data_IF_446106429632
#
_entry.id   IF_446106429632
#
_cell.length_a   1.000
_cell.length_b   1.000
_cell.length_c   1.000
_cell.angle_alpha   90.00
_cell.angle_beta   90.00
_cell.angle_gamma   90.00
#
_symmetry.space_group_name_H-M   'P 1'
#
loop_
_entity.id
_entity.type
_entity.pdbx_description
1 polymer ?
#
# COMPACT_ATOMS: atom_id res chain seq x y z
N UNK A 1 -9.08 4.98 -7.01
CA UNK A 1 -7.51 6.11 -6.86
C UNK A 1 -6.19 5.06 -7.32
N UNK A 2 -5.24 5.62 -7.46
CA UNK A 2 -4.22 4.50 -7.94
C UNK A 2 -3.85 3.76 -6.36
N UNK A 3 -4.12 4.18 -5.18
CA UNK A 3 -3.87 2.87 -4.19
C UNK A 3 -4.94 1.93 -4.19
N UNK A 4 -6.58 2.62 -4.86
CA UNK A 4 -7.01 1.42 -4.88
C UNK A 4 -6.83 0.36 -5.78
N UNK A 5 -6.42 0.86 -6.85
CA UNK A 5 -6.39 0.01 -8.20
C UNK A 5 -4.82 -1.02 -7.94
N UNK A 6 -3.70 -0.31 -7.44
CA UNK A 6 -2.60 -1.03 -6.41
C UNK A 6 -3.40 -2.61 -5.48
N UNK A 7 -4.00 -1.88 -4.72
CA UNK A 7 -4.90 -2.64 -3.97
C UNK A 7 -5.45 -4.38 -4.52
N UNK A 8 -6.78 -3.70 -5.57
CA UNK A 8 -6.92 -4.75 -6.53
C UNK A 8 -5.89 -5.22 -7.15
N UNK A 9 -5.16 -5.12 -7.69
CA UNK A 9 -4.44 -5.79 -8.54
C UNK A 9 -3.51 -6.77 -7.36
N UNK A 10 -3.57 -6.32 -6.14
CA UNK A 10 -2.65 -7.04 -4.61
C UNK A 10 -3.71 -8.17 -4.87
N UNK A 11 -4.91 -7.49 -4.27
CA UNK A 11 -5.96 -8.90 -4.13
C UNK A 11 -6.26 -9.77 -4.54
N UNK A 12 -6.42 -9.88 -6.30
CA UNK A 12 -6.36 -10.63 -7.43
C UNK A 12 -5.56 -11.45 -7.26
N UNK A 13 -4.04 -11.10 -8.27
CA UNK A 13 -2.73 -11.46 -8.10
C UNK A 13 -2.01 -12.09 -7.50
N UNK A 14 -1.89 -11.39 -5.84
CA UNK A 14 -1.18 -12.35 -4.74
C UNK A 14 -1.24 -13.74 -4.75
N UNK A 15 -0.60 -14.39 -4.67
CA UNK A 15 -0.72 -16.20 -4.00
C UNK A 15 0.52 -16.10 -3.26
N UNK A 16 0.25 -17.30 -2.06
CA UNK A 16 1.37 -17.61 -1.27
C UNK A 16 2.50 -18.78 -2.72
N UNK A 17 3.49 -18.53 -1.93
CA UNK A 17 4.40 -19.16 -2.95
C UNK A 17 4.43 -18.58 -4.65
N UNK A 18 4.06 -17.26 -5.10
CA UNK A 18 3.91 -17.09 -6.21
C UNK A 18 4.21 -17.49 -7.24
N UNK A 19 5.48 -17.65 -7.18
CA UNK A 19 6.73 -18.69 -8.05
C UNK A 19 6.77 -19.72 -8.02
N UNK A 20 6.05 -20.33 -7.12
CA UNK A 20 6.17 -21.52 -7.18
C UNK A 20 7.78 -22.28 -7.06
N UNK A 21 8.36 -21.80 -6.16
CA UNK A 21 9.55 -22.12 -5.42
C UNK A 21 9.61 -23.29 -4.86
N UNK A 22 10.37 -24.31 -5.09
CA UNK A 22 10.26 -25.41 -4.52
C UNK A 22 10.59 -25.63 -3.31
N UNK A 23 11.60 -24.71 -2.35
CA UNK A 23 11.96 -24.62 -1.17
C UNK A 23 12.07 -23.25 -0.68
N UNK A 24 11.95 -22.99 0.32
CA UNK A 24 12.54 -21.39 0.98
C UNK A 24 13.79 -21.13 1.78
N UNK A 25 14.15 -23.01 1.30
CA UNK A 25 15.43 -23.19 1.92
C UNK A 25 16.57 -23.29 0.99
N UNK A 26 16.28 -22.96 -0.42
CA UNK A 26 17.37 -22.87 -1.79
C UNK A 26 17.30 -21.28 -2.02
N UNK A 27 18.29 -20.98 -2.13
CA UNK A 27 18.54 -19.37 -2.15
C UNK A 27 18.22 -19.31 -4.10
N UNK A 28 16.98 -18.01 -3.56
CA UNK A 28 16.65 -17.65 -5.56
C UNK A 28 17.75 -17.85 -6.34
N UNK A 29 18.59 -17.61 -6.32
CA UNK A 29 19.84 -17.93 -7.25
C UNK A 29 20.15 -18.99 -7.39
N UNK A 30 19.93 -20.19 -6.64
CA UNK A 30 20.18 -21.59 -7.22
C UNK A 30 18.84 -22.20 -8.37
N UNK A 31 17.87 -21.12 -7.81
CA UNK A 31 16.07 -21.75 -8.60
C UNK A 31 16.44 -21.08 -10.49
N UNK A 32 16.71 -22.71 -10.86
CA UNK A 32 16.96 -22.24 -12.73
C UNK A 32 15.89 -21.13 -13.46
N UNK A 33 16.42 -20.75 -14.04
CA UNK A 33 15.27 -19.37 -14.74
C UNK A 33 14.74 -18.90 -13.80
N UNK A 34 15.12 -18.30 -12.37
CA UNK A 34 14.77 -17.44 -11.86
C UNK A 34 13.94 -16.33 -11.97
N UNK A 35 15.19 -15.26 -12.97
CA UNK A 35 14.27 -13.86 -13.65
C UNK A 35 13.10 -14.25 -14.28
N UNK A 36 13.01 -15.05 -15.51
CA UNK A 36 12.38 -15.13 -16.29
C UNK A 36 10.97 -15.95 -15.75
N UNK A 37 11.11 -16.19 -14.71
CA UNK A 37 9.96 -17.14 -13.79
C UNK A 37 9.11 -15.87 -12.74
N UNK A 38 10.02 -14.93 -12.58
CA UNK A 38 9.60 -13.37 -11.57
C UNK A 38 9.01 -12.62 -12.82
N UNK A 39 9.26 -12.71 -14.13
CA UNK A 39 8.70 -12.14 -14.94
C UNK A 39 7.37 -12.66 -15.56
N UNK A 40 7.38 -13.98 -15.31
CA UNK A 40 6.00 -14.25 -15.75
C UNK A 40 5.51 -14.45 -15.03
N UNK A 41 5.76 -14.45 -13.12
CA UNK A 41 4.67 -15.02 -12.64
C UNK A 41 4.31 -13.83 -11.81
N UNK A 42 5.18 -12.84 -11.73
CA UNK A 42 4.66 -11.18 -11.26
C UNK A 42 4.65 -10.23 -12.12
N UNK A 43 5.36 -10.00 -13.27
CA UNK A 43 5.09 -9.41 -14.41
C UNK A 43 4.97 -7.50 -13.22
N UNK A 44 5.21 -6.65 -14.64
CA UNK A 44 5.40 -5.55 -14.23
C UNK A 44 4.19 -4.46 -13.51
N UNK A 45 3.24 -5.28 -13.67
CA UNK A 45 1.91 -4.60 -13.33
C UNK A 45 2.44 -5.02 -11.86
N UNK A 46 1.81 -5.89 -11.52
CA UNK A 46 2.04 -6.62 -10.33
C UNK A 46 2.84 -6.13 -9.52
N UNK A 47 4.08 -6.47 -10.19
CA UNK A 47 5.67 -5.86 -9.39
C UNK A 47 5.48 -4.24 -8.60
N UNK A 48 4.88 -3.46 -9.90
CA UNK A 48 4.53 -1.92 -9.67
C UNK A 48 3.64 -1.58 -8.29
N UNK A 49 2.09 -2.25 -8.31
CA UNK A 49 1.68 -2.40 -7.81
C UNK A 49 1.92 -3.07 -6.01
N UNK A 50 3.41 -3.99 -6.20
CA UNK A 50 3.94 -4.11 -5.09
C UNK A 50 4.59 -3.26 -4.18
N UNK A 51 5.10 -2.63 -5.35
CA UNK A 51 5.98 -1.65 -4.61
C UNK A 51 5.52 -0.02 -4.05
N UNK A 52 4.77 0.48 -5.12
CA UNK A 52 3.74 1.84 -4.93
C UNK A 52 2.33 1.83 -4.45
N UNK A 53 1.86 0.47 -3.85
CA UNK A 53 0.59 0.67 -3.07
C UNK A 53 0.46 1.72 -1.95
N UNK A 54 1.60 1.17 -1.07
CA UNK A 54 1.77 2.23 0.04
C UNK A 54 1.80 3.78 -0.20
N UNK A 55 2.70 4.11 -0.91
CA UNK A 55 3.34 5.36 -1.66
C UNK A 55 2.01 6.10 -2.05
N UNK A 56 0.91 5.10 -2.75
CA UNK A 56 -0.45 5.75 -3.29
C UNK A 56 -1.47 6.06 -2.61
N UNK A 57 -1.60 5.32 -1.35
CA UNK A 57 -2.16 5.21 -0.05
C UNK A 57 -1.56 6.72 0.35
N UNK A 58 -0.44 6.72 0.95
CA UNK A 58 -0.25 8.22 1.28
C UNK A 58 -0.74 9.49 0.88
N UNK A 59 -0.29 9.12 -0.78
CA UNK A 59 -0.48 10.68 -1.63
C UNK A 59 -2.69 10.91 -1.70
N UNK A 60 -3.16 9.80 -1.20
CA UNK A 60 -4.40 10.00 -1.80
C UNK A 60 -5.10 10.25 -0.51
N UNK A 61 -6.18 11.51 -1.12
CA UNK A 61 -7.38 12.42 -0.56
C UNK A 61 -7.76 10.97 0.22
N UNK A 62 -7.77 11.21 1.83
CA UNK A 62 -7.95 9.94 2.26
C UNK A 62 -9.52 9.79 2.63
N UNK A 63 -10.20 8.61 2.10
CA UNK A 63 -11.05 8.27 2.47
C UNK A 63 -11.06 6.97 3.79
N UNK A 64 -11.68 6.77 4.41
CA UNK A 64 -11.86 5.75 5.66
C UNK A 64 -11.81 4.44 4.29
N UNK A 65 -12.70 4.28 3.88
CA UNK A 65 -12.89 3.13 3.16
C UNK A 65 -11.54 2.15 2.12
N UNK A 66 -10.16 3.36 1.93
CA UNK A 66 -9.49 2.74 1.38
C UNK A 66 -8.48 2.48 2.28
N UNK A 67 -8.33 2.98 3.34
CA UNK A 67 -7.49 2.44 4.82
C UNK A 67 -7.88 1.53 5.32
N UNK A 68 -9.36 1.10 5.58
CA UNK A 68 -9.81 -0.29 5.48
C UNK A 68 -9.59 -1.16 4.55
N UNK A 69 -9.52 -0.70 3.45
CA UNK A 69 -9.01 -1.57 2.63
C UNK A 69 -7.73 -2.54 2.41
N UNK A 70 -6.85 -1.06 2.61
CA UNK A 70 -5.38 -1.72 3.12
C UNK A 70 -5.30 -2.17 4.03
N UNK A 71 -5.72 -2.17 5.39
CA UNK A 71 -5.81 -3.23 6.49
C UNK A 71 -6.30 -4.33 6.24
N UNK A 72 -7.12 -4.80 5.51
CA UNK A 72 -7.85 -6.02 5.48
C UNK A 72 -7.00 -6.85 4.24
N UNK A 73 -5.97 -5.73 3.63
CA UNK A 73 -5.44 -6.30 2.66
C UNK A 73 -3.67 -6.97 3.56
N UNK A 74 -3.15 -5.93 4.43
CA UNK A 74 -2.23 -6.45 5.29
C UNK A 74 -2.73 -7.67 5.76
N UNK A 75 -3.96 -7.43 6.56
CA UNK A 75 -3.92 -8.66 7.42
C UNK A 75 -4.25 -10.60 6.63
N UNK A 76 -4.63 -10.02 5.32
CA UNK A 76 -5.10 -11.27 4.40
C UNK A 76 -3.84 -11.79 3.35
N UNK A 77 -3.21 -11.11 3.24
CA UNK A 77 -1.99 -11.27 1.78
C UNK A 77 -1.11 -10.61 2.30
N UNK A 78 -0.69 -10.00 3.46
CA UNK A 78 0.54 -9.15 3.77
C UNK A 78 1.63 -9.89 3.75
N UNK A 79 1.50 -11.51 3.92
CA UNK A 79 2.46 -12.41 3.64
C UNK A 79 3.26 -12.70 2.42
N UNK A 80 1.92 -12.40 1.97
CA UNK A 80 2.42 -12.85 0.40
C UNK A 80 2.75 -11.38 -0.49
N UNK A 81 2.56 -10.68 0.37
CA UNK A 81 3.11 -9.40 -0.07
C UNK A 81 5.02 -9.37 0.77
N UNK A 82 5.09 -9.80 1.38
CA UNK A 82 6.39 -10.10 1.89
C UNK A 82 7.12 -10.73 1.35
N UNK A 83 6.52 -11.63 0.06
CA UNK A 83 7.10 -12.72 -0.14
C UNK A 83 7.59 -13.04 -1.44
N UNK A 84 6.92 -11.90 -2.68
CA UNK A 84 6.72 -11.19 -3.29
C UNK A 84 8.06 -10.13 -3.15
N UNK A 85 8.13 -8.72 -2.38
CA UNK A 85 8.81 -8.33 -2.39
C UNK A 85 10.65 -8.23 -1.99
N UNK A 86 10.74 -9.39 -1.15
CA UNK A 86 11.61 -10.78 -1.15
C UNK A 86 11.96 -11.34 -2.56
N UNK A 87 11.17 -11.39 -3.57
CA UNK A 87 11.87 -12.28 -4.61
C UNK A 87 12.12 -10.79 -5.75
N UNK A 88 11.15 -9.62 -5.21
CA UNK A 88 12.07 -8.60 -5.96
C UNK A 88 13.10 -8.19 -5.34
N UNK A 89 13.70 -8.73 -4.32
CA UNK A 89 15.25 -8.14 -3.75
C UNK A 89 14.72 -6.71 -3.08
N UNK A 90 13.36 -6.11 -2.70
CA UNK A 90 13.09 -5.18 -1.78
C UNK A 90 12.51 -5.72 -0.17
N UNK A 91 12.60 -6.78 0.06
CA UNK A 91 12.26 -6.95 1.81
C UNK A 91 12.59 -5.90 2.69
N UNK A 92 13.58 -5.73 2.30
CA UNK A 92 14.16 -4.02 3.37
C UNK A 92 13.20 -3.16 3.45
N UNK A 93 12.57 -2.92 2.25
CA UNK A 93 11.74 -1.48 1.87
C UNK A 93 10.18 -2.35 2.98
N UNK A 94 9.73 -3.47 3.02
CA UNK A 94 8.50 -3.45 3.89
C UNK A 94 8.38 -3.44 4.91
N UNK A 95 9.73 -3.30 6.14
CA UNK A 95 9.45 -3.17 7.58
C UNK A 95 9.43 -1.33 7.58
N UNK A 96 9.86 -0.59 6.45
CA UNK A 96 9.99 0.77 6.58
C UNK A 96 8.70 1.17 6.13
N UNK A 97 7.92 0.79 5.33
CA UNK A 97 6.52 1.26 4.59
C UNK A 97 5.49 0.55 6.06
N UNK A 98 5.58 -0.45 6.28
CA UNK A 98 5.19 -1.01 7.93
C UNK A 98 4.71 0.00 9.04
N UNK A 99 5.90 0.07 9.29
CA UNK A 99 6.16 1.30 10.54
C UNK A 99 5.51 2.44 9.88
N UNK A 100 5.64 3.00 8.82
CA UNK A 100 4.89 4.47 8.52
C UNK A 100 3.35 4.25 9.03
N UNK A 101 2.77 3.11 7.80
CA UNK A 101 1.25 2.60 7.84
C UNK A 101 0.66 2.79 8.85
N UNK A 102 1.54 2.12 10.05
CA UNK A 102 1.53 1.82 11.45
C UNK A 102 1.11 2.74 12.45
N UNK A 103 1.85 3.63 12.23
CA UNK A 103 2.32 5.39 12.82
C UNK A 103 0.69 6.11 12.26
N UNK A 104 0.76 6.05 10.93
CA UNK A 104 -0.29 6.54 10.47
C UNK A 104 -1.73 6.37 11.03
N UNK A 105 -2.07 5.10 10.64
CA UNK A 105 -3.20 4.97 11.50
C UNK A 105 -3.78 5.07 12.41
N UNK A 106 -2.62 5.10 13.35
CA UNK A 106 -2.72 4.98 14.97
C UNK A 106 -3.36 6.81 14.43
N UNK A 107 -2.62 7.86 14.10
CA UNK A 107 -2.74 9.05 13.88
C UNK A 107 -4.54 9.13 13.58
N UNK A 108 -4.44 8.42 12.55
CA UNK A 108 -5.74 8.93 11.83
C UNK A 108 -7.09 8.41 13.15
N UNK A 109 -6.51 7.07 13.77
CA UNK A 109 -7.65 6.55 14.68
C UNK A 109 -7.53 8.17 15.92
N UNK A 110 -6.52 8.18 16.52
CA UNK A 110 -6.25 9.64 17.50
C UNK A 110 -7.17 10.82 16.58
N UNK A 111 -6.69 11.15 15.74
CA UNK A 111 -7.58 12.57 14.88
C UNK A 111 -9.13 12.18 14.96
N UNK A 112 -9.56 11.21 14.78
CA UNK A 112 -11.07 10.39 14.59
C UNK A 112 -11.97 10.64 16.18
N UNK A 113 -10.95 10.04 17.00
CA UNK A 113 -11.23 10.13 18.51
C UNK A 113 -11.55 11.58 19.33
N UNK A 114 -10.31 12.18 18.70
CA UNK A 114 -10.20 13.56 19.15
C UNK A 114 -11.05 14.76 19.03
N UNK A 115 -11.27 14.47 17.27
CA UNK A 115 -12.36 15.11 16.51
C UNK A 115 -13.90 14.98 16.49
N UNK A 116 -14.11 13.64 16.85
CA UNK A 116 -15.61 13.47 16.63
C UNK A 116 -15.89 13.70 18.47
N UNK A 117 -15.77 14.04 18.95
CA UNK A 117 -15.99 14.79 20.30
C UNK A 117 -16.50 16.29 20.58
N UNK A 118 -15.71 17.07 19.67
CA UNK A 118 -16.66 18.21 19.57
C UNK A 118 -15.90 19.10 18.33
N UNK A 119 -16.92 19.71 17.41
CA UNK A 119 -16.57 20.86 16.28
C UNK A 119 -16.43 20.40 14.68
N UNK A 120 -16.91 19.33 14.02
CA UNK A 120 -16.31 18.36 13.15
C UNK A 120 -16.44 19.27 11.80
N UNK A 121 -16.47 20.45 11.72
CA UNK A 121 -16.07 21.54 10.52
C UNK A 121 -14.62 22.09 10.39
N UNK A 122 -14.14 22.19 11.86
CA UNK A 122 -12.52 23.10 11.62
C UNK A 122 -11.18 22.10 9.98
N UNK A 123 -11.31 21.08 10.63
CA UNK A 123 -10.77 20.16 10.22
C UNK A 123 -10.50 19.77 9.08
N UNK A 124 -11.69 19.38 8.44
CA UNK A 124 -11.85 19.10 7.10
C UNK A 124 -10.56 20.04 5.82
N UNK A 125 -11.16 21.64 6.84
CA UNK A 125 -10.58 22.94 6.07
C UNK A 125 -8.80 22.74 6.31
N UNK A 126 -8.80 22.25 7.52
CA UNK A 126 -6.97 22.42 7.49
C UNK A 126 -6.29 21.38 7.25
N UNK A 127 -6.99 20.14 6.90
CA UNK A 127 -6.27 19.37 6.45
C UNK A 127 -6.20 19.26 4.65
N UNK A 128 -6.87 19.92 4.05
CA UNK A 128 -7.12 20.80 2.86
C UNK A 128 -5.92 21.56 2.79
N UNK A 129 -5.63 22.50 3.99
CA UNK A 129 -4.28 23.35 3.82
C UNK A 129 -3.33 23.08 4.02
N UNK A 130 -3.19 21.68 4.93
CA UNK A 130 -2.09 20.87 5.12
C UNK A 130 -1.14 19.82 3.74
N UNK A 131 -2.24 19.62 2.91
CA UNK A 131 -1.66 19.06 1.66
C UNK A 131 -1.62 19.32 0.67
N UNK A 132 -1.19 21.19 0.34
CA UNK A 132 -0.54 22.06 -0.39
C UNK A 132 -1.57 22.10 -1.37
N UNK A 133 -2.67 21.77 -1.60
CA UNK A 133 -3.75 22.23 -2.94
C UNK A 133 -4.42 23.84 -2.56
N UNK A 134 -3.62 24.69 -3.05
CA UNK A 134 -4.02 25.49 -2.57
C UNK A 134 -4.00 26.79 -4.26
N UNK A 135 -4.20 25.77 -5.18
CA UNK A 135 -4.63 26.55 -6.26
C UNK A 135 -6.15 25.71 -7.11
N UNK A 136 -6.96 26.29 -6.96
CA UNK A 136 -8.50 26.26 -7.38
C UNK A 136 -9.41 26.76 -6.99
N UNK A 137 -9.42 27.40 -6.17
CA UNK A 137 -10.53 28.50 -5.25
C UNK A 137 -10.32 29.93 -6.07
N UNK A 138 -10.60 29.95 -7.19
CA UNK A 138 -10.67 31.20 -7.71
C UNK A 138 -11.43 30.74 -9.49
N UNK A 139 -12.63 31.68 -9.73
CA UNK A 139 -13.41 31.33 -11.03
C UNK A 139 -14.32 29.71 -11.31
N UNK A 140 -15.57 30.31 -10.80
CA UNK A 140 -16.00 31.09 -11.39
C UNK A 140 -17.63 30.82 -10.61
N UNK A 141 -18.59 32.09 -10.82
CA UNK A 141 -19.78 32.33 -10.31
C UNK A 141 -20.33 31.64 -9.26
#
# INVERSE_FOLDING_TARGET
MLADSCLSILHNQLKFNICNLPSSFIPDTEVPNFNELVAEKIGETLAYSCIFWGYHLFQSELGCETVERAEKFLETQGVFWIEAMSILKLLHTCGELLEFIKVWINWLQLLNYLFNSSRALIVKTALCMVSGQLLGICKSY
#
